data_IF_504877465608
#
_entry.id   IF_504877465608
#
_cell.length_a   1.000
_cell.length_b   1.000
_cell.length_c   1.000
_cell.angle_alpha   90.00
_cell.angle_beta   90.00
_cell.angle_gamma   90.00
#
_symmetry.space_group_name_H-M   'P 1'
#
loop_
_entity.id
_entity.type
_entity.pdbx_description
1 polymer ?
#
# COMPACT_ATOMS: atom_id res chain seq x y z
N UNK A 1 -36.96 21.42 48.66
CA UNK A 1 -37.00 21.15 46.98
C UNK A 1 -35.27 20.92 46.88
N UNK A 2 -34.46 20.63 47.69
CA UNK A 2 -32.67 20.70 47.05
C UNK A 2 -32.97 19.36 46.53
N UNK A 3 -33.54 18.40 47.49
CA UNK A 3 -33.46 16.94 46.78
C UNK A 3 -33.30 16.33 44.92
N UNK A 4 -34.80 17.16 45.03
CA UNK A 4 -35.25 16.78 43.53
C UNK A 4 -34.43 17.39 42.43
N UNK A 5 -33.79 18.10 43.01
CA UNK A 5 -32.81 18.97 41.86
C UNK A 5 -31.44 17.52 41.67
N UNK A 6 -31.10 17.51 42.80
CA UNK A 6 -30.20 16.12 43.10
C UNK A 6 -30.31 15.06 42.28
N UNK A 7 -31.03 14.53 42.18
CA UNK A 7 -32.24 13.22 41.86
C UNK A 7 -31.81 13.22 40.15
N UNK A 8 -32.20 14.07 39.59
CA UNK A 8 -32.48 14.69 38.04
C UNK A 8 -31.22 14.68 37.63
N UNK A 9 -30.06 15.59 38.47
CA UNK A 9 -28.97 15.45 38.09
C UNK A 9 -27.95 13.74 37.80
N UNK A 10 -28.62 14.01 38.93
CA UNK A 10 -27.06 12.32 38.88
C UNK A 10 -28.19 11.15 37.95
N UNK A 11 -29.42 11.57 37.33
CA UNK A 11 -30.39 11.05 36.60
C UNK A 11 -29.73 11.02 34.97
N UNK A 12 -29.53 12.62 34.79
CA UNK A 12 -28.87 13.20 33.47
C UNK A 12 -27.49 12.56 33.56
N UNK A 13 -26.64 12.77 34.20
CA UNK A 13 -25.31 12.27 34.31
C UNK A 13 -24.76 10.63 34.34
N UNK A 14 -25.86 10.02 35.00
CA UNK A 14 -26.15 8.40 34.33
C UNK A 14 -26.56 8.10 33.10
N UNK A 15 -27.32 8.87 32.48
CA UNK A 15 -27.88 8.77 31.13
C UNK A 15 -26.84 9.40 29.96
N UNK A 16 -25.86 10.19 30.18
CA UNK A 16 -24.93 10.38 29.27
C UNK A 16 -23.59 9.84 29.11
N UNK A 17 -23.44 8.92 30.67
CA UNK A 17 -22.61 8.03 30.75
C UNK A 17 -23.09 6.87 29.75
N UNK A 18 -24.63 6.37 29.91
CA UNK A 18 -24.92 5.48 29.11
C UNK A 18 -24.56 5.48 27.62
N UNK A 19 -25.04 6.97 27.47
CA UNK A 19 -25.18 7.21 25.92
C UNK A 19 -23.51 7.09 25.48
N UNK A 20 -22.69 7.49 26.35
CA UNK A 20 -21.19 7.56 25.40
C UNK A 20 -20.63 6.22 25.25
N UNK A 21 -21.36 5.45 26.54
CA UNK A 21 -20.69 4.04 26.29
C UNK A 21 -21.40 3.01 24.97
N UNK A 22 -22.57 3.36 24.82
CA UNK A 22 -23.44 3.23 23.61
C UNK A 22 -22.95 3.80 22.24
N UNK A 23 -22.24 4.82 21.84
CA UNK A 23 -22.00 5.38 21.13
C UNK A 23 -20.62 4.64 20.26
N UNK A 24 -19.36 4.28 21.65
CA UNK A 24 -18.41 4.23 21.65
C UNK A 24 -18.11 2.45 21.37
N UNK A 25 -19.38 1.67 21.66
CA UNK A 25 -19.49 0.13 21.41
C UNK A 25 -20.24 0.24 20.00
N UNK A 26 -21.17 1.43 19.00
CA UNK A 26 -21.68 0.86 18.03
C UNK A 26 -19.84 1.46 17.29
N UNK A 27 -19.31 2.37 17.20
CA UNK A 27 -18.10 2.84 16.64
C UNK A 27 -17.26 1.48 16.25
N UNK A 28 -16.63 0.62 17.56
CA UNK A 28 -16.40 -0.84 17.19
C UNK A 28 -16.62 -1.87 16.89
N UNK A 29 -18.08 -1.69 16.44
CA UNK A 29 -18.67 -2.57 15.71
C UNK A 29 -18.52 -2.15 14.27
N UNK A 30 -18.59 -0.97 14.21
CA UNK A 30 -18.19 -0.94 12.47
C UNK A 30 -17.02 -0.64 12.32
N UNK A 31 -15.87 -0.43 13.00
CA UNK A 31 -14.45 -0.95 13.10
C UNK A 31 -14.15 -2.44 12.52
N UNK A 32 -14.82 -3.40 13.17
CA UNK A 32 -14.83 -4.68 13.02
C UNK A 32 -14.98 -5.40 12.16
N UNK A 33 -16.52 -4.89 11.28
CA UNK A 33 -17.45 -4.74 10.38
C UNK A 33 -16.43 -4.47 8.88
N UNK A 34 -15.78 -3.26 9.09
CA UNK A 34 -15.00 -2.72 7.69
C UNK A 34 -13.56 -3.30 7.65
N UNK A 35 -12.95 -4.23 8.60
CA UNK A 35 -12.39 -4.89 8.77
C UNK A 35 -12.17 -6.35 7.85
N UNK A 36 -13.18 -7.29 8.68
CA UNK A 36 -14.26 -8.11 8.17
C UNK A 36 -13.95 -8.01 6.43
N UNK A 37 -15.14 -6.55 5.66
CA UNK A 37 -14.62 -6.31 4.28
C UNK A 37 -13.52 -6.46 4.00
N UNK A 38 -12.80 -5.60 4.55
CA UNK A 38 -11.16 -5.55 3.70
C UNK A 38 -10.73 -7.16 3.24
N UNK A 39 -10.57 -7.74 4.83
CA UNK A 39 -10.33 -8.98 4.44
C UNK A 39 -10.81 -10.07 3.42
N UNK A 40 -12.23 -9.96 3.12
CA UNK A 40 -12.96 -10.91 2.41
C UNK A 40 -12.83 -10.18 1.31
N UNK A 41 -12.84 -9.19 0.89
CA UNK A 41 -12.43 -8.89 -0.52
C UNK A 41 -10.88 -8.83 -1.31
N UNK A 42 -9.68 -8.91 0.05
CA UNK A 42 -8.71 -9.64 -0.40
C UNK A 42 -8.58 -11.24 -0.32
N UNK A 43 -9.44 -11.91 -0.17
CA UNK A 43 -9.71 -13.27 0.20
C UNK A 43 -10.19 -13.43 -1.90
N UNK A 44 -11.03 -13.06 -1.91
CA UNK A 44 -11.50 -12.96 -3.12
C UNK A 44 -11.13 -12.44 -4.04
N UNK A 45 -9.75 -11.58 -3.72
CA UNK A 45 -8.86 -11.20 -5.09
C UNK A 45 -7.56 -12.04 -5.79
N UNK A 46 -7.69 -13.15 -4.34
CA UNK A 46 -6.25 -14.30 -4.25
C UNK A 46 -7.60 -15.44 -4.49
N UNK A 47 -8.35 -15.31 -5.04
CA UNK A 47 -9.17 -17.12 -5.26
C UNK A 47 -9.19 -17.11 -7.52
N UNK A 48 -8.28 -16.04 -8.09
CA UNK A 48 -8.46 -15.74 -9.54
C UNK A 48 -6.98 -16.51 -10.17
N UNK A 49 -5.91 -16.74 -8.96
CA UNK A 49 -4.71 -17.64 -9.47
C UNK A 49 -4.81 -19.29 -9.58
N UNK A 50 -5.74 -19.37 -10.42
CA UNK A 50 -5.84 -21.09 -10.43
C UNK A 50 -5.42 -21.58 -11.90
N UNK A 51 -4.39 -21.10 -12.71
CA UNK A 51 -3.99 -21.59 -13.87
C UNK A 51 -3.19 -21.24 -14.91
N UNK A 52 -1.85 -21.49 -14.23
CA UNK A 52 -0.90 -20.87 -15.78
C UNK A 52 -0.02 -22.32 -15.62
N UNK A 53 -0.05 -23.54 -17.04
CA UNK A 53 1.35 -23.91 -17.21
C UNK A 53 2.47 -23.40 -17.82
N UNK A 54 3.60 -24.31 -17.14
CA UNK A 54 4.98 -23.87 -17.85
C UNK A 54 4.57 -23.65 -19.05
N UNK A 55 5.23 -22.48 -19.97
CA UNK A 55 5.69 -22.58 -20.87
C UNK A 55 7.31 -22.38 -21.49
N UNK A 56 8.19 -23.47 -21.65
CA UNK A 56 9.46 -22.92 -21.46
C UNK A 56 9.72 -23.00 -23.21
N UNK A 57 10.44 -22.43 -23.79
CA UNK A 57 11.34 -22.22 -25.35
C UNK A 57 11.80 -20.92 -25.92
N UNK A 58 13.32 -21.34 -26.32
CA UNK A 58 13.95 -20.03 -27.08
C UNK A 58 13.64 -19.37 -27.70
N UNK A 59 14.05 -18.13 -27.94
CA UNK A 59 14.71 -17.82 -29.36
C UNK A 59 13.79 -16.40 -30.56
N UNK A 60 13.73 -16.13 -30.44
CA UNK A 60 13.01 -15.27 -30.95
C UNK A 60 13.59 -13.48 -31.14
N UNK A 61 14.38 -12.87 -31.44
CA UNK A 61 14.25 -11.25 -31.44
C UNK A 61 12.83 -10.65 -31.73
N UNK A 62 12.09 -10.18 -31.18
CA UNK A 62 10.48 -9.56 -31.17
C UNK A 62 10.43 -9.26 -29.78
N UNK A 63 10.44 -7.99 -29.05
CA UNK A 63 9.67 -7.58 -28.02
C UNK A 63 8.64 -8.29 -27.69
N UNK A 64 8.96 -9.73 -27.03
CA UNK A 64 7.74 -10.43 -26.26
C UNK A 64 7.04 -10.02 -25.25
N UNK A 65 6.02 -9.50 -24.94
CA UNK A 65 5.62 -9.41 -23.83
C UNK A 65 5.98 -10.67 -22.87
N UNK A 66 6.63 -10.30 -21.76
CA UNK A 66 6.92 -11.11 -20.94
C UNK A 66 6.82 -10.74 -19.42
N UNK A 67 6.36 -11.44 -18.61
CA UNK A 67 6.10 -11.05 -17.10
C UNK A 67 7.52 -11.24 -15.99
N UNK A 68 7.86 -10.57 -15.54
CA UNK A 68 8.41 -11.01 -14.03
C UNK A 68 7.69 -10.84 -12.86
N UNK A 69 8.05 -11.57 -11.73
CA UNK A 69 7.49 -11.45 -10.45
C UNK A 69 8.68 -10.42 -9.43
N UNK A 70 7.91 -9.14 -9.15
CA UNK A 70 8.31 -9.04 -8.58
C UNK A 70 8.17 -9.52 -6.82
N UNK A 71 9.43 -9.99 -5.71
CA UNK A 71 9.38 -10.00 -4.70
C UNK A 71 8.91 -9.36 -3.21
N UNK A 72 7.79 -9.08 -2.79
CA UNK A 72 8.00 -8.28 -1.86
C UNK A 72 7.52 -8.83 -0.29
N UNK A 73 8.51 -9.34 0.58
CA UNK A 73 7.93 -10.29 1.99
C UNK A 73 7.71 -12.08 1.04
N UNK A 74 6.57 -12.28 1.42
CA UNK A 74 5.67 -13.40 1.38
C UNK A 74 5.13 -13.23 0.14
N UNK A 75 5.03 -12.15 -0.61
CA UNK A 75 4.10 -12.02 -2.15
C UNK A 75 4.96 -11.61 -3.12
N UNK A 76 4.40 -12.49 -4.28
CA UNK A 76 4.87 -11.88 -5.43
C UNK A 76 3.70 -11.35 -5.95
N UNK A 77 3.92 -10.41 -7.22
CA UNK A 77 3.62 -9.38 -8.03
C UNK A 77 4.12 -9.36 -9.30
N UNK A 78 3.11 -9.90 -10.55
CA UNK A 78 3.70 -9.85 -11.69
C UNK A 78 3.24 -9.14 -12.29
N UNK A 79 4.60 -8.46 -12.60
CA UNK A 79 5.14 -7.49 -13.51
C UNK A 79 5.12 -7.26 -14.74
N UNK A 80 4.59 -6.87 -15.89
CA UNK A 80 4.63 -7.32 -17.46
C UNK A 80 5.90 -6.59 -17.96
N UNK A 81 6.33 -6.63 -18.67
CA UNK A 81 7.36 -5.49 -20.31
C UNK A 81 7.81 -6.38 -21.05
N UNK A 82 8.02 -5.37 -22.27
CA UNK A 82 9.10 -5.89 -23.23
C UNK A 82 10.50 -4.79 -22.63
N UNK A 83 11.25 -5.93 -23.52
CA UNK A 83 12.44 -5.23 -24.09
C UNK A 83 13.24 -5.71 -24.78
N UNK A 84 14.18 -4.40 -25.49
CA UNK A 84 15.21 -4.68 -26.58
C UNK A 84 16.57 -3.99 -26.13
N UNK A 85 17.53 -4.80 -27.13
CA UNK A 85 19.20 -4.44 -26.41
C UNK A 85 19.60 -5.15 -25.05
N UNK A 86 18.44 -6.05 -24.65
CA UNK A 86 19.75 -6.70 -23.62
C UNK A 86 18.05 -7.79 -23.25
N UNK A 87 18.23 -8.18 -21.82
CA UNK A 87 17.49 -8.84 -21.16
C UNK A 87 17.32 -8.50 -19.92
N UNK A 88 16.19 -8.57 -19.14
CA UNK A 88 15.84 -7.83 -17.68
C UNK A 88 16.15 -9.16 -16.92
N UNK A 89 17.22 -9.14 -15.88
CA UNK A 89 17.58 -9.93 -15.24
C UNK A 89 17.23 -10.23 -13.72
N UNK A 90 16.52 -9.30 -13.20
CA UNK A 90 15.49 -9.62 -11.73
C UNK A 90 14.87 -8.14 -12.10
N UNK A 91 14.18 -7.94 -10.48
CA UNK A 91 13.53 -7.03 -10.36
C UNK A 91 13.17 -7.23 -8.64
N UNK A 92 13.99 -5.71 -7.96
CA UNK A 92 13.65 -5.65 -6.64
C UNK A 92 12.92 -4.33 -6.17
N UNK A 93 12.51 -4.22 -5.01
CA UNK A 93 12.36 -2.98 -4.07
C UNK A 93 13.45 -2.74 -3.81
N UNK A 94 13.49 -0.76 -3.53
CA UNK A 94 14.98 -0.79 -2.58
C UNK A 94 14.28 -0.42 -1.17
N UNK A 95 15.52 -0.45 -0.23
CA UNK A 95 14.80 -0.28 1.29
C UNK A 95 14.50 1.14 1.68
N UNK A 96 14.52 1.63 0.89
CA UNK A 96 13.64 3.13 1.03
C UNK A 96 12.30 3.24 0.43
N UNK A 97 11.55 1.95 0.20
CA UNK A 97 10.57 1.83 -0.32
C UNK A 97 9.46 2.78 -1.40
N UNK A 98 10.89 3.42 -2.05
CA UNK A 98 10.01 4.17 -3.17
C UNK A 98 10.77 3.75 -4.44
N UNK A 99 11.94 2.81 -4.75
CA UNK A 99 12.59 2.75 -5.91
C UNK A 99 12.04 1.22 -6.14
N UNK A 100 11.99 0.88 -7.25
CA UNK A 100 12.38 0.03 -8.03
C UNK A 100 13.60 -0.29 -8.73
N UNK A 101 14.13 -1.36 -8.28
CA UNK A 101 15.97 -1.74 -9.22
C UNK A 101 15.15 -2.91 -10.14
N UNK A 102 15.53 -2.23 -11.58
CA UNK A 102 15.52 -3.03 -12.76
C UNK A 102 16.85 -3.47 -13.18
N UNK A 103 17.07 -5.19 -12.57
CA UNK A 103 18.59 -5.06 -12.99
C UNK A 103 18.38 -5.43 -14.84
N UNK A 104 19.48 -5.10 -15.36
CA UNK A 104 19.26 -5.38 -17.17
C UNK A 104 20.71 -5.88 -17.19
N UNK A 105 20.81 -6.91 -18.13
CA UNK A 105 21.65 -7.72 -18.84
C UNK A 105 21.63 -7.09 -20.19
N UNK A 106 22.38 -5.79 -20.22
CA UNK A 106 22.38 -5.51 -21.98
C UNK A 106 23.66 -5.56 -22.73
N UNK A 107 23.08 -5.56 -23.86
CA UNK A 107 24.17 -6.36 -24.95
C UNK A 107 24.19 -4.71 -25.78
N UNK A 108 23.39 -3.99 -26.26
CA UNK A 108 23.23 -2.67 -26.81
C UNK A 108 22.34 -1.57 -26.33
N UNK A 109 22.18 -0.31 -27.40
CA UNK A 109 21.19 -0.07 -27.01
C UNK A 109 19.92 -0.06 -27.11
N UNK A 110 18.65 -0.01 -25.50
CA UNK A 110 17.46 -0.66 -25.77
C UNK A 110 16.78 0.26 -25.55
N UNK A 111 15.39 -0.27 -24.97
CA UNK A 111 14.48 -0.19 -24.59
C UNK A 111 13.57 -0.83 -23.61
N UNK A 112 13.58 -0.24 -22.28
CA UNK A 112 12.40 -1.44 -21.56
C UNK A 112 11.00 -0.47 -21.73
N UNK A 113 9.54 -1.40 -22.05
CA UNK A 113 8.38 -0.89 -21.37
C UNK A 113 8.10 -1.97 -20.73
N UNK A 114 7.36 -1.25 -19.53
CA UNK A 114 7.23 -1.38 -18.38
C UNK A 114 5.79 -1.41 -17.93
N UNK A 115 4.93 -2.42 -17.36
CA UNK A 115 3.30 -2.05 -17.13
C UNK A 115 3.53 -2.00 -14.96
N UNK A 116 3.69 -0.81 -14.60
CA UNK A 116 3.79 -0.75 -13.22
C UNK A 116 2.29 -0.95 -12.60
N UNK A 117 2.06 -1.82 -11.94
CA UNK A 117 0.98 -1.56 -10.80
C UNK A 117 0.49 -0.96 -10.27
N UNK A 118 -0.20 0.17 -9.49
CA UNK A 118 -0.31 1.13 -9.03
C UNK A 118 -0.79 0.58 -7.41
N UNK A 119 -0.91 -0.41 -7.19
CA UNK A 119 -0.75 -1.34 -5.75
C UNK A 119 0.18 -1.31 -5.45
N UNK A 120 1.14 -1.84 -6.36
CA UNK A 120 2.90 -2.06 -6.31
C UNK A 120 3.62 -1.16 -6.28
N UNK A 121 3.91 -0.16 -7.18
CA UNK A 121 4.69 1.08 -6.96
C UNK A 121 3.55 2.63 -7.69
N UNK A 122 3.58 3.35 -6.82
CA UNK A 122 3.15 4.82 -7.68
C UNK A 122 3.61 6.00 -7.31
N UNK A 123 3.38 7.29 -8.15
CA UNK A 123 4.04 8.23 -8.04
C UNK A 123 3.10 9.53 -7.95
N UNK A 124 3.01 10.15 -6.85
CA UNK A 124 1.72 11.18 -6.57
C UNK A 124 2.22 11.81 -5.50
N UNK A 125 1.53 13.47 -5.92
CA UNK A 125 1.68 14.52 -5.25
C UNK A 125 1.01 14.78 -4.79
N UNK A 126 0.53 15.90 -3.55
CA UNK A 126 -0.48 16.27 -2.92
C UNK A 126 -2.25 16.10 -3.60
N UNK A 127 -2.91 15.39 -2.73
CA UNK A 127 -4.83 15.57 -3.31
C UNK A 127 -4.52 14.43 -3.86
N UNK A 128 -4.02 13.23 -3.99
CA UNK A 128 -3.94 12.10 -4.75
C UNK A 128 -3.75 12.50 -6.12
N UNK A 129 -3.32 13.34 -6.89
CA UNK A 129 -2.88 13.69 -8.29
C UNK A 129 -1.85 12.91 -8.37
N UNK A 130 -1.74 12.12 -9.89
CA UNK A 130 -0.36 11.57 -10.59
C UNK A 130 0.53 12.48 -10.96
N UNK A 131 1.60 12.18 -10.01
CA UNK A 131 2.74 12.78 -10.25
C UNK A 131 3.92 12.31 -11.27
N UNK A 132 5.52 12.72 -11.88
CA UNK A 132 6.14 11.49 -12.49
C UNK A 132 6.62 10.78 -11.94
N UNK A 133 7.10 9.84 -12.32
CA UNK A 133 8.10 9.04 -11.97
C UNK A 133 9.51 9.54 -12.07
N UNK A 134 10.35 9.38 -11.22
CA UNK A 134 11.88 9.63 -12.16
C UNK A 134 12.77 7.95 -11.94
N UNK A 135 13.45 8.58 -13.26
CA UNK A 135 14.32 7.23 -13.63
C UNK A 135 15.45 7.47 -13.89
N UNK A 136 16.29 6.20 -13.06
CA UNK A 136 17.86 6.52 -13.78
C UNK A 136 18.03 4.91 -14.30
N UNK A 137 19.42 5.62 -15.02
CA UNK A 137 20.20 4.22 -15.74
C UNK A 137 21.79 4.65 -14.65
N UNK A 138 21.98 3.73 -14.19
CA UNK A 138 22.98 3.08 -12.94
C UNK A 138 23.48 4.49 -12.32
N UNK A 139 22.20 5.25 -12.36
CA UNK A 139 22.26 6.21 -10.77
C UNK A 139 22.31 7.88 -12.05
N UNK A 140 22.30 7.79 -13.22
CA UNK A 140 22.12 9.04 -13.79
C UNK A 140 21.03 8.83 -14.52
N UNK A 141 20.25 10.30 -14.46
CA UNK A 141 18.70 10.63 -14.70
C UNK A 141 18.61 10.62 -16.21
N UNK A 142 17.72 9.62 -16.38
CA UNK A 142 17.16 9.14 -17.69
C UNK A 142 15.65 8.95 -17.95
N UNK A 143 15.90 9.49 -19.43
CA UNK A 143 14.56 10.35 -19.87
C UNK A 143 13.28 9.14 -19.97
N UNK A 144 12.18 9.18 -19.38
CA UNK A 144 11.29 8.10 -19.27
C UNK A 144 9.97 8.85 -20.12
N UNK A 145 9.12 7.95 -21.05
CA UNK A 145 8.10 8.70 -21.18
C UNK A 145 6.79 7.63 -21.00
N UNK A 146 5.92 7.87 -20.00
CA UNK A 146 4.65 7.40 -19.44
C UNK A 146 3.77 7.32 -20.67
N UNK A 147 3.68 6.23 -21.29
CA UNK A 147 2.70 5.95 -22.79
C UNK A 147 1.26 5.07 -22.47
N UNK A 148 1.63 4.77 -21.07
CA UNK A 148 0.10 4.50 -20.81
C UNK A 148 -0.26 5.37 -19.05
N UNK A 149 -1.88 5.38 -18.55
CA UNK A 149 -2.06 5.58 -17.36
C UNK A 149 -3.31 5.03 -17.29
N UNK A 150 -3.64 4.53 -16.08
CA UNK A 150 -4.69 3.66 -16.19
C UNK A 150 -5.40 4.05 -14.36
N UNK A 151 -6.30 3.54 -13.96
CA UNK A 151 -6.92 3.39 -12.51
C UNK A 151 -6.12 2.10 -11.95
N UNK A 152 -5.66 1.20 -12.50
CA UNK A 152 -4.98 -0.29 -12.06
C UNK A 152 -3.43 0.41 -12.52
N UNK A 153 -2.94 0.55 -13.28
CA UNK A 153 -1.34 0.50 -14.15
C UNK A 153 -1.01 1.95 -14.82
N UNK A 154 0.26 1.94 -14.87
CA UNK A 154 0.90 3.39 -15.71
C UNK A 154 2.29 2.06 -16.49
N UNK A 155 1.89 2.00 -17.47
CA UNK A 155 3.39 1.75 -18.70
C UNK A 155 4.52 3.34 -19.04
N UNK A 156 5.59 2.61 -18.37
CA UNK A 156 6.78 3.44 -18.34
C UNK A 156 7.48 3.16 -19.78
N UNK A 157 7.94 4.21 -20.64
CA UNK A 157 8.87 3.54 -21.73
C UNK A 157 10.62 4.15 -21.04
N UNK A 158 11.44 3.53 -21.40
CA UNK A 158 12.32 3.57 -20.55
C UNK A 158 13.56 3.63 -21.64
N UNK A 159 14.41 4.40 -22.05
CA UNK A 159 15.58 4.29 -23.01
C UNK A 159 16.54 3.84 -22.08
N UNK A 160 17.86 2.79 -22.73
CA UNK A 160 19.05 2.67 -21.65
C UNK A 160 19.97 1.98 -23.02
N UNK A 161 21.84 2.51 -22.51
CA UNK A 161 22.80 2.34 -23.29
C UNK A 161 22.91 1.20 -23.12
N UNK A 162 24.57 0.58 -24.24
CA UNK A 162 24.51 -0.44 -23.94
C UNK A 162 25.95 0.00 -22.73
N UNK A 163 25.84 -1.49 -21.89
CA UNK A 163 26.17 -1.55 -20.88
C UNK A 163 25.62 -1.06 -19.27
N UNK A 164 24.39 -0.94 -19.43
CA UNK A 164 23.52 -0.28 -18.49
C UNK A 164 23.18 -1.79 -17.63
N UNK A 165 23.61 -1.62 -16.17
CA UNK A 165 23.26 -3.00 -15.58
C UNK A 165 21.89 -2.76 -14.73
N UNK A 166 21.69 -1.19 -14.51
CA UNK A 166 20.11 -1.16 -13.86
C UNK A 166 19.85 -0.34 -13.77
N UNK A 167 18.29 0.01 -14.23
CA UNK A 167 16.98 1.18 -14.22
C UNK A 167 16.89 1.45 -13.28
N UNK A 168 16.51 2.68 -12.54
CA UNK A 168 15.86 2.74 -11.05
C UNK A 168 14.63 3.61 -11.58
N UNK A 169 13.49 2.97 -11.11
CA UNK A 169 12.40 3.92 -10.78
C UNK A 169 11.44 4.24 -9.77
N UNK A 170 11.81 5.62 -9.53
CA UNK A 170 11.40 6.30 -8.41
C UNK A 170 10.21 6.63 -8.31
N UNK A 171 9.35 6.67 -7.25
CA UNK A 171 7.73 6.89 -7.29
C UNK A 171 7.86 7.60 -5.99
N UNK A 172 6.57 7.78 -5.38
CA UNK A 172 6.20 8.23 -4.26
C UNK A 172 6.14 7.06 -3.02
N UNK A 173 5.73 5.58 -3.29
CA UNK A 173 6.08 4.87 -2.81
C UNK A 173 5.88 3.74 -3.47
N UNK A 174 6.50 2.28 -3.21
CA UNK A 174 7.02 0.98 -2.77
C UNK A 174 5.80 -0.03 -2.10
N UNK A 175 4.79 -0.42 -2.22
CA UNK A 175 4.43 -0.90 -0.93
C UNK A 175 4.94 -1.75 -0.45
N UNK A 176 5.81 -2.06 1.00
CA UNK A 176 6.11 -2.80 1.73
C UNK A 176 4.63 -2.99 2.56
N UNK A 177 4.52 -4.68 2.75
CA UNK A 177 3.16 -4.85 3.23
C UNK A 177 3.01 -4.49 4.96
N UNK A 178 3.10 -3.42 5.13
CA UNK A 178 3.06 -2.36 6.68
C UNK A 178 1.59 -2.37 7.15
N UNK A 179 0.62 -2.21 6.06
CA UNK A 179 -0.81 -1.41 6.12
C UNK A 179 -1.76 -2.53 7.00
N UNK A 180 -1.13 -3.88 6.66
CA UNK A 180 -2.04 -5.04 7.84
C UNK A 180 -1.82 -4.87 9.65
N UNK A 181 -0.26 -5.24 9.66
CA UNK A 181 0.20 -5.32 10.95
C UNK A 181 0.04 -3.90 11.70
N UNK A 182 0.28 -2.29 11.47
CA UNK A 182 -0.01 -0.94 11.24
C UNK A 182 -1.56 -1.06 12.10
N UNK A 183 -2.26 -1.53 11.43
CA UNK A 183 -3.82 -1.68 11.51
C UNK A 183 -4.09 -2.69 12.69
N UNK A 184 -3.36 -3.74 12.91
CA UNK A 184 -3.50 -4.76 14.04
C UNK A 184 -3.02 -3.73 15.22
N UNK A 185 -1.93 -3.59 15.12
CA UNK A 185 -1.48 -2.90 15.94
C UNK A 185 -1.98 -1.59 16.81
N UNK A 186 -2.57 -0.65 15.41
CA UNK A 186 -3.38 0.42 16.03
C UNK A 186 -4.42 0.07 16.85
N UNK A 187 -5.09 -0.89 16.07
CA UNK A 187 -6.27 -1.39 17.33
C UNK A 187 -6.00 -2.29 18.12
N UNK A 188 -4.91 -3.28 18.56
CA UNK A 188 -4.51 -3.53 19.67
C UNK A 188 -4.65 -2.17 20.65
N UNK A 189 -3.63 -0.97 19.76
CA UNK A 189 -3.38 -0.03 20.78
C UNK A 189 -4.00 0.99 21.60
N UNK A 190 -5.25 0.98 20.70
CA UNK A 190 -6.61 1.91 20.90
C UNK A 190 -7.86 0.85 22.52
N UNK A 191 -7.49 -0.38 21.62
CA UNK A 191 -8.54 -1.17 23.39
C UNK A 191 -7.56 -1.20 24.35
N UNK A 192 -6.35 -0.82 24.11
CA UNK A 192 -5.38 -1.03 25.53
C UNK A 192 -5.35 0.44 26.13
N UNK A 193 -5.56 1.62 25.42
CA UNK A 193 -5.79 2.60 25.95
C UNK A 193 -7.39 3.06 26.83
N UNK A 194 -8.14 2.14 26.19
CA UNK A 194 -10.10 2.26 26.64
C UNK A 194 -10.01 1.39 27.95
N UNK A 195 -9.23 0.29 28.10
CA UNK A 195 -9.12 -0.65 29.20
C UNK A 195 -8.22 0.20 30.12
N UNK A 196 -7.32 0.90 29.99
CA UNK A 196 -6.23 2.05 30.99
C UNK A 196 -7.05 3.37 31.16
N UNK A 197 -8.11 3.82 30.45
CA UNK A 197 -8.84 5.21 31.03
C UNK A 197 -10.05 4.43 31.19
N UNK A 198 -10.48 3.52 31.41
CA UNK A 198 -11.49 3.22 31.70
C UNK A 198 -11.17 2.37 33.61
N UNK A 199 -9.66 1.95 33.98
CA UNK A 199 -9.41 1.60 35.03
C UNK A 199 -8.67 2.50 35.85
N UNK A 200 -8.24 3.49 35.28
CA UNK A 200 -7.62 4.78 36.05
C UNK A 200 -8.01 6.07 35.76
N UNK A 201 -9.45 6.42 35.42
CA UNK A 201 -10.03 7.34 35.42
C UNK A 201 -11.91 7.02 35.76
N UNK A 202 -11.77 6.81 36.99
CA UNK A 202 -13.25 6.97 37.40
C UNK A 202 -13.71 8.56 36.56
N UNK A 203 -14.64 8.21 36.39
CA UNK A 203 -15.15 9.65 35.88
C UNK A 203 -15.69 10.85 36.77
N UNK A 204 -15.42 10.80 38.27
CA UNK A 204 -15.47 12.02 38.95
C UNK A 204 -14.16 12.73 39.51
N UNK A 205 -13.74 13.51 38.97
CA UNK A 205 -12.63 14.54 39.17
C UNK A 205 -12.80 16.32 38.78
N UNK A 206 -13.12 16.04 37.45
CA UNK A 206 -13.37 17.15 36.54
C UNK A 206 -14.16 18.09 36.89
N UNK A 207 -14.98 18.29 38.14
CA UNK A 207 -16.02 19.16 38.30
C UNK A 207 -15.79 19.40 40.39
N UNK A 208 -14.94 19.99 40.17
CA UNK A 208 -14.75 21.03 41.39
C UNK A 208 -13.68 22.02 40.71
N UNK A 209 -14.80 22.77 39.89
CA UNK A 209 -14.49 24.41 40.26
C UNK A 209 -15.86 24.58 40.67
N UNK A 210 -15.06 25.60 42.36
CA UNK A 210 -16.17 26.33 43.41
C UNK A 210 -17.31 26.68 43.23
#
# INVERSE_FOLDING_TARGET
MTERRQFEEIKGKKWQATKAVAIVLSVIELATISVIIISFQLAYAQNTIGANKELNNQGSVTASNAIINLKLGNKAYPIKYQITGGKLAGISAEKDNTTLLVNVSSTSNGKLIIELPRDVIDSKKQGNVDDNFAVFEDGQYALDDEIRTNAQSRTLMVGFDNGTSVIEITGTHVVPEFATVAVAVFAIATIGIIVATSKYMPLPVLFKIK
#
